data_IF_310092444367
#
_entry.id   IF_310092444367
#
_cell.length_a   1.000
_cell.length_b   1.000
_cell.length_c   1.000
_cell.angle_alpha   90.00
_cell.angle_beta   90.00
_cell.angle_gamma   90.00
#
_symmetry.space_group_name_H-M   'P 1'
#
loop_
_entity.id
_entity.type
_entity.pdbx_description
1 polymer ?
#
# COMPACT_ATOMS: atom_id res chain seq x y z
N UNK A 1 6.12 14.28 -17.80
CA UNK A 1 6.45 15.47 -17.24
C UNK A 1 8.08 15.92 -17.90
N UNK A 2 8.11 16.90 -17.49
CA UNK A 2 9.73 17.49 -18.03
C UNK A 2 10.75 17.38 -16.83
N UNK A 3 11.95 16.29 -17.05
CA UNK A 3 12.82 16.55 -16.01
C UNK A 3 13.12 17.47 -15.26
N UNK A 4 13.29 17.06 -14.18
CA UNK A 4 14.15 18.29 -12.66
C UNK A 4 15.22 18.65 -12.92
N UNK A 5 15.63 19.63 -13.88
CA UNK A 5 17.26 19.68 -13.89
C UNK A 5 18.07 19.84 -12.44
N UNK A 6 17.46 20.29 -11.29
CA UNK A 6 18.35 20.19 -10.30
C UNK A 6 18.71 18.98 -9.48
N UNK A 7 17.84 17.72 -9.86
CA UNK A 7 18.23 16.10 -9.72
C UNK A 7 19.52 15.47 -10.57
N UNK A 8 20.43 15.42 -9.84
CA UNK A 8 21.62 14.72 -11.08
C UNK A 8 21.26 13.25 -10.16
N UNK A 9 21.40 12.87 -8.88
CA UNK A 9 21.73 11.56 -8.49
C UNK A 9 20.67 11.44 -7.50
N UNK A 10 20.05 10.34 -7.74
CA UNK A 10 18.98 8.95 -6.85
C UNK A 10 19.21 8.22 -6.36
N UNK A 11 19.42 7.79 -4.99
CA UNK A 11 18.84 6.91 -4.08
C UNK A 11 17.70 6.19 -4.54
N UNK A 12 17.51 5.13 -4.96
CA UNK A 12 16.64 4.10 -4.87
C UNK A 12 16.42 3.06 -3.91
N UNK A 13 15.87 2.95 -3.01
CA UNK A 13 15.20 1.63 -2.38
C UNK A 13 15.17 0.37 -2.43
N UNK A 14 15.32 -0.28 -2.47
CA UNK A 14 14.98 -1.70 -2.94
C UNK A 14 13.84 -2.49 -2.23
N UNK A 15 13.35 -3.30 -2.46
CA UNK A 15 12.29 -4.83 -2.14
C UNK A 15 12.58 -5.02 -0.49
N UNK A 16 14.63 -5.19 -0.26
CA UNK A 16 14.92 -6.33 0.57
C UNK A 16 14.73 -7.89 0.27
N UNK A 17 14.99 -8.40 1.14
CA UNK A 17 14.78 -9.87 0.87
C UNK A 17 13.14 -10.31 0.41
N UNK A 18 13.59 -11.02 -0.36
CA UNK A 18 12.48 -11.79 -1.37
C UNK A 18 11.26 -12.88 0.07
N UNK A 19 10.85 -12.42 0.23
CA UNK A 19 9.34 -13.25 1.09
C UNK A 19 8.56 -13.39 0.44
N UNK A 20 8.33 -14.90 0.76
CA UNK A 20 7.16 -15.69 0.08
C UNK A 20 5.83 -14.86 0.19
N UNK A 21 5.27 -14.35 -0.80
CA UNK A 21 3.80 -13.32 -0.79
C UNK A 21 4.39 -12.15 -1.30
N UNK A 22 5.18 -12.30 -1.19
CA UNK A 22 6.03 -10.62 -1.30
C UNK A 22 7.23 -10.77 -1.85
N UNK A 23 7.37 -9.59 -3.40
CA UNK A 23 8.76 -9.59 -3.89
C UNK A 23 9.02 -9.25 -5.35
N UNK A 24 8.67 -10.58 -5.85
CA UNK A 24 9.26 -11.02 -6.99
C UNK A 24 8.57 -9.34 -8.04
N UNK A 25 7.57 -8.83 -8.42
CA UNK A 25 6.94 -7.89 -9.01
C UNK A 25 7.66 -6.35 -8.21
N UNK A 26 8.01 -6.65 -6.71
CA UNK A 26 8.82 -5.12 -6.28
C UNK A 26 10.20 -4.81 -7.08
N UNK A 27 11.01 -6.04 -7.38
CA UNK A 27 11.93 -6.29 -8.16
C UNK A 27 11.77 -6.29 -9.17
N UNK A 28 10.83 -6.20 -10.56
CA UNK A 28 10.65 -6.18 -11.74
C UNK A 28 10.43 -3.75 -11.47
N UNK A 29 9.66 -3.68 -10.33
CA UNK A 29 9.30 -2.04 -10.26
C UNK A 29 10.33 -1.58 -10.06
N UNK A 30 11.19 -1.66 -9.00
CA UNK A 30 12.75 -1.02 -8.87
C UNK A 30 13.70 -1.42 -10.04
N UNK A 31 13.79 -2.52 -11.02
CA UNK A 31 14.38 -2.48 -12.25
C UNK A 31 13.91 -1.29 -13.07
N UNK A 32 12.51 -1.20 -13.46
CA UNK A 32 12.15 -0.30 -14.09
C UNK A 32 12.02 1.14 -13.51
N UNK A 33 12.39 1.00 -12.74
CA UNK A 33 12.92 2.88 -11.55
C UNK A 33 14.18 3.26 -11.94
N UNK A 34 15.08 2.32 -11.82
CA UNK A 34 16.55 2.47 -12.20
C UNK A 34 16.70 2.66 -13.56
N UNK A 35 16.42 2.01 -14.45
CA UNK A 35 16.44 1.99 -15.85
C UNK A 35 15.35 3.59 -16.25
N UNK A 36 14.16 3.63 -15.84
CA UNK A 36 13.74 5.18 -16.16
C UNK A 36 14.87 5.83 -16.03
N UNK A 37 14.83 6.08 -14.44
CA UNK A 37 15.91 7.20 -14.28
C UNK A 37 17.74 7.50 -15.24
N UNK A 38 18.34 6.14 -15.19
CA UNK A 38 19.45 6.09 -16.39
C UNK A 38 18.84 6.64 -17.56
N UNK A 39 17.82 6.86 -18.12
CA UNK A 39 17.14 7.19 -19.55
C UNK A 39 16.83 8.61 -19.41
N UNK A 40 16.67 9.03 -18.62
CA UNK A 40 16.69 10.55 -17.92
C UNK A 40 18.13 11.29 -17.73
N UNK A 41 18.77 10.30 -17.84
CA UNK A 41 20.29 11.21 -17.47
C UNK A 41 20.76 10.96 -16.63
N UNK A 42 19.89 10.32 -14.82
CA UNK A 42 20.32 10.81 -13.87
C UNK A 42 21.44 9.53 -13.36
N UNK A 43 22.28 9.97 -12.38
CA UNK A 43 22.78 8.88 -11.82
C UNK A 43 22.30 8.26 -10.95
N UNK A 44 21.94 6.68 -10.95
CA UNK A 44 21.61 6.17 -10.06
C UNK A 44 22.34 5.23 -9.16
N UNK A 45 22.10 5.29 -7.83
CA UNK A 45 22.23 4.65 -6.58
C UNK A 45 21.60 3.79 -6.07
N UNK A 46 21.55 2.67 -6.18
CA UNK A 46 20.52 1.80 -5.44
C UNK A 46 20.87 0.51 -4.19
N UNK A 47 19.97 0.52 -3.49
CA UNK A 47 20.33 -0.24 -2.14
C UNK A 47 19.55 -1.49 -2.20
N UNK A 48 20.09 -2.31 -2.07
CA UNK A 48 18.99 -3.71 -1.73
C UNK A 48 19.49 -5.09 -0.81
N UNK A 49 19.03 -5.69 -0.37
CA UNK A 49 19.67 -6.96 0.57
C UNK A 49 19.74 -8.01 -0.03
N UNK A 50 19.33 -8.23 -1.66
CA UNK A 50 19.53 -9.21 -1.86
C UNK A 50 20.23 -9.41 -3.15
N UNK A 51 21.31 -10.76 -3.24
CA UNK A 51 22.24 -10.23 -4.45
C UNK A 51 21.37 -11.33 -5.73
N UNK A 52 20.75 -12.00 -5.21
CA UNK A 52 19.95 -12.61 -6.41
C UNK A 52 18.95 -12.44 -7.51
N UNK A 53 18.61 -11.15 -7.21
CA UNK A 53 17.37 -10.16 -8.05
C UNK A 53 17.93 -9.56 -9.65
N UNK A 54 17.17 -9.41 -9.65
CA UNK A 54 17.62 -8.79 -11.35
C UNK A 54 17.93 -6.99 -11.07
N UNK A 55 17.50 -6.50 -10.30
CA UNK A 55 17.34 -5.20 -9.73
C UNK A 55 19.00 -5.46 -9.37
N UNK A 56 19.60 -5.95 -8.82
CA UNK A 56 21.07 -5.61 -8.31
C UNK A 56 22.33 -6.44 -9.04
N UNK A 57 21.52 -6.39 -10.32
CA UNK A 57 22.87 -6.36 -11.31
C UNK A 57 23.16 -5.58 -11.96
N UNK A 58 24.37 -5.50 -12.10
CA UNK A 58 25.64 -4.43 -11.96
C UNK A 58 25.77 -3.42 -13.07
N UNK A 59 24.38 -3.66 -14.19
CA UNK A 59 24.04 -2.74 -15.27
C UNK A 59 22.81 -2.04 -14.85
N UNK A 60 21.83 -2.28 -13.95
CA UNK A 60 20.36 -1.47 -14.09
C UNK A 60 21.29 -0.65 -13.05
N UNK A 61 21.54 -0.32 -12.26
CA UNK A 61 22.38 1.09 -11.64
C UNK A 61 23.43 1.16 -11.54
N UNK A 62 24.06 2.22 -11.89
CA UNK A 62 25.72 3.01 -11.89
C UNK A 62 26.68 2.26 -10.40
N UNK A 63 25.58 2.68 -9.55
CA UNK A 63 25.93 1.92 -8.10
C UNK A 63 24.79 0.94 -7.47
N UNK A 64 25.87 -0.09 -7.29
CA UNK A 64 24.38 -1.31 -6.38
C UNK A 64 25.40 -1.64 -4.97
N UNK A 65 24.97 -0.66 -3.87
CA UNK A 65 24.58 -1.65 -2.55
C UNK A 65 24.50 -2.73 -2.36
N UNK A 66 24.75 -4.12 -1.88
CA UNK A 66 24.03 -5.39 -1.60
C UNK A 66 24.36 -5.26 0.11
N UNK A 67 23.68 -4.53 0.45
CA UNK A 67 23.50 -4.40 2.20
C UNK A 67 22.27 -4.44 2.50
N UNK A 68 22.42 -4.28 4.07
CA UNK A 68 21.11 -4.82 4.89
C UNK A 68 20.28 -3.44 4.70
N UNK A 69 19.20 -3.06 4.19
CA UNK A 69 17.99 -2.09 4.11
C UNK A 69 17.31 -1.41 5.16
N UNK A 70 18.43 -1.39 6.10
CA UNK A 70 18.08 -0.30 7.33
C UNK A 70 18.67 1.36 7.21
N UNK A 71 18.03 1.98 8.42
CA UNK A 71 18.38 3.52 8.49
C UNK A 71 20.04 2.78 8.45
N UNK A 72 20.58 2.81 9.24
CA UNK A 72 22.33 2.62 9.67
C UNK A 72 22.75 2.67 8.66
N UNK A 73 22.61 1.96 7.30
CA UNK A 73 22.87 1.57 6.13
C UNK A 73 23.01 2.49 4.93
N UNK A 74 21.50 3.09 5.01
CA UNK A 74 21.12 3.76 4.46
C UNK A 74 21.44 5.13 4.67
N UNK A 75 21.91 5.85 5.60
CA UNK A 75 22.51 6.96 6.05
C UNK A 75 24.31 6.66 5.48
N UNK A 76 24.82 5.38 5.79
CA UNK A 76 26.16 5.40 5.68
C UNK A 76 26.38 5.79 4.03
N UNK A 77 25.02 4.88 3.38
CA UNK A 77 25.31 5.03 1.39
C UNK A 77 25.14 6.90 1.14
N UNK A 78 23.95 7.41 1.73
CA UNK A 78 23.58 8.80 2.01
C UNK A 78 24.75 9.81 1.92
N UNK A 79 25.54 9.32 3.38
CA UNK A 79 26.65 10.12 3.67
C UNK A 79 27.92 9.89 2.51
N UNK A 80 27.98 9.32 1.70
CA UNK A 80 29.22 8.23 0.75
C UNK A 80 29.06 8.92 -0.43
N UNK A 81 27.48 8.98 -1.28
CA UNK A 81 27.31 9.12 -2.11
C UNK A 81 26.53 10.40 -2.30
N UNK A 82 25.84 10.89 -1.60
CA UNK A 82 25.21 12.36 -1.79
C UNK A 82 24.58 12.48 -2.90
N UNK A 83 23.21 11.66 -2.79
CA UNK A 83 22.64 11.72 -3.82
C UNK A 83 21.61 13.26 -3.66
N UNK A 84 21.32 13.47 -4.81
CA UNK A 84 20.50 14.73 -4.67
C UNK A 84 18.74 14.13 -4.02
N UNK A 85 18.49 13.18 -4.75
CA UNK A 85 16.81 12.57 -4.57
C UNK A 85 16.80 10.91 -3.52
N UNK A 86 15.92 10.64 -3.00
CA UNK A 86 15.56 9.51 -2.57
C UNK A 86 14.04 9.02 -3.36
N UNK A 87 14.41 7.91 -3.56
CA UNK A 87 12.90 7.35 -4.46
C UNK A 87 12.34 5.94 -3.92
N UNK A 88 11.43 5.64 -3.01
CA UNK A 88 11.11 4.71 -1.70
C UNK A 88 9.78 3.98 -2.42
N UNK A 89 9.35 4.76 -3.46
CA UNK A 89 7.85 4.17 -3.45
C UNK A 89 7.56 2.88 -4.42
N UNK A 90 8.81 2.41 -4.92
CA UNK A 90 9.56 1.24 -5.94
C UNK A 90 10.03 0.05 -4.77
N UNK A 91 10.42 0.37 -3.44
CA UNK A 91 10.56 -0.92 -2.75
C UNK A 91 9.81 -1.96 -1.91
N UNK A 92 8.63 -1.23 -2.21
CA UNK A 92 7.55 -2.09 -1.39
C UNK A 92 6.74 -0.99 -0.01
N UNK A 93 6.48 -1.84 0.86
CA UNK A 93 6.46 -1.05 2.12
C UNK A 93 7.52 -1.33 2.73
N UNK A 94 8.45 -1.64 2.77
CA UNK A 94 10.13 -1.56 3.37
C UNK A 94 10.76 -0.52 2.88
N UNK A 95 10.60 0.02 1.41
CA UNK A 95 10.97 1.58 1.09
C UNK A 95 10.25 2.75 1.86
N UNK A 96 8.78 2.38 2.12
CA UNK A 96 8.16 3.29 2.91
C UNK A 96 8.56 3.98 3.82
N UNK A 97 8.50 2.51 5.01
CA UNK A 97 8.89 2.62 6.20
C UNK A 97 10.00 3.58 6.63
N UNK A 98 11.49 2.92 5.89
CA UNK A 98 12.51 3.65 5.46
C UNK A 98 12.37 4.99 5.21
N UNK A 99 11.71 5.38 4.20
CA UNK A 99 11.65 6.45 4.27
C UNK A 99 11.37 7.97 5.25
N UNK A 100 10.10 7.31 5.76
CA UNK A 100 9.46 7.45 7.32
C UNK A 100 10.35 7.60 8.39
N UNK A 101 11.20 6.72 8.52
CA UNK A 101 12.12 6.89 9.48
C UNK A 101 13.55 7.20 9.06
N UNK A 102 13.89 7.80 8.22
CA UNK A 102 14.77 8.51 7.93
C UNK A 102 14.45 9.89 7.92
N UNK A 103 13.25 10.32 7.93
CA UNK A 103 12.75 12.27 7.75
C UNK A 103 12.78 11.96 9.03
N UNK A 104 12.06 11.12 10.02
CA UNK A 104 11.95 11.33 11.30
C UNK A 104 13.41 11.19 12.57
N UNK A 105 14.22 10.91 11.60
CA UNK A 105 15.85 10.93 12.11
C UNK A 105 16.27 12.25 11.79
N UNK A 106 15.65 12.79 10.76
CA UNK A 106 16.32 14.20 10.07
C UNK A 106 17.30 13.83 9.41
N UNK A 107 17.47 12.64 8.92
CA UNK A 107 18.85 12.52 7.69
C UNK A 107 18.77 12.94 6.23
N UNK A 108 17.35 12.61 6.14
CA UNK A 108 17.43 13.47 5.07
C UNK A 108 17.23 15.30 4.54
N UNK A 109 16.74 15.31 5.81
CA UNK A 109 17.32 16.69 6.19
C UNK A 109 18.98 17.68 6.11
N UNK A 110 19.01 16.77 6.76
CA UNK A 110 20.70 16.68 7.38
C UNK A 110 21.42 16.50 5.96
N UNK A 111 21.26 16.15 4.68
CA UNK A 111 21.71 15.88 3.93
C UNK A 111 21.62 16.22 2.63
N UNK A 112 20.08 17.52 2.91
CA UNK A 112 19.58 17.67 1.79
C UNK A 112 19.29 17.13 0.52
N UNK A 113 18.85 15.98 1.01
CA UNK A 113 17.89 14.57 0.04
C UNK A 113 16.41 14.79 -0.08
N UNK A 114 16.28 14.96 -1.47
CA UNK A 114 15.12 15.34 -1.41
C UNK A 114 14.14 14.00 -1.61
N UNK A 115 12.79 13.85 -1.04
CA UNK A 115 11.94 12.66 -1.32
C UNK A 115 11.18 12.66 -2.19
N UNK A 116 11.39 11.86 -3.47
CA UNK A 116 10.78 11.46 -4.90
C UNK A 116 9.57 10.87 -4.73
N UNK A 117 8.24 11.49 -5.58
CA UNK A 117 7.09 10.61 -5.33
C UNK A 117 6.53 10.83 -4.23
N UNK A 118 5.51 10.32 -3.84
CA UNK A 118 4.78 10.46 -2.52
C UNK A 118 5.29 10.86 -1.24
N UNK A 119 4.75 11.62 -0.98
CA UNK A 119 5.33 12.73 0.33
C UNK A 119 4.92 12.49 1.92
N UNK A 120 6.16 12.20 2.66
CA UNK A 120 5.68 10.97 4.17
C UNK A 120 4.70 11.71 4.53
N UNK A 121 3.50 12.81 4.90
CA UNK A 121 2.76 13.44 5.06
C UNK A 121 1.40 12.48 4.35
N UNK A 122 1.31 12.25 3.51
CA UNK A 122 0.81 11.44 2.29
C UNK A 122 0.56 10.02 2.94
N UNK A 123 1.85 9.39 2.64
CA UNK A 123 2.12 8.30 3.91
C UNK A 123 1.24 7.99 4.51
N UNK A 124 1.95 8.70 5.27
CA UNK A 124 1.36 8.69 6.58
C UNK A 124 -0.37 8.56 6.84
N UNK A 125 -0.98 9.28 6.12
CA UNK A 125 -2.38 9.58 6.04
C UNK A 125 -3.17 8.18 5.29
N UNK A 126 -1.99 7.13 4.65
CA UNK A 126 -2.49 6.26 3.95
C UNK A 126 -2.18 4.48 4.81
N UNK A 127 -1.05 4.77 5.55
CA UNK A 127 -0.80 3.53 6.12
C UNK A 127 -1.52 3.76 7.66
N UNK A 128 -1.79 5.04 8.50
CA UNK A 128 -2.33 5.16 9.84
C UNK A 128 -3.51 4.89 9.70
N UNK A 129 -4.16 3.78 10.68
CA UNK A 129 -5.59 3.91 10.50
C UNK A 129 -6.25 4.94 11.27
N UNK A 130 -5.80 5.80 11.81
CA UNK A 130 -7.00 6.81 12.24
C UNK A 130 -7.08 8.01 10.87
N UNK A 131 -6.06 8.53 10.84
CA UNK A 131 -5.52 9.62 10.10
C UNK A 131 -6.17 9.07 8.48
N UNK A 132 -6.18 7.83 8.23
CA UNK A 132 -6.27 7.27 6.82
C UNK A 132 -8.12 7.57 7.12
N UNK A 133 -9.23 6.91 8.38
CA UNK A 133 -10.10 7.23 8.61
C UNK A 133 -10.85 8.84 8.62
N UNK A 134 -10.18 9.55 9.19
CA UNK A 134 -10.95 11.05 9.29
C UNK A 134 -10.19 11.64 7.33
N UNK A 135 -9.62 11.16 6.64
CA UNK A 135 -9.16 11.61 5.41
C UNK A 135 -10.52 10.73 4.67
N UNK A 136 -11.12 9.35 4.86
CA UNK A 136 -11.99 8.81 4.11
C UNK A 136 -13.49 9.53 4.83
N UNK A 137 -13.56 10.08 5.86
CA UNK A 137 -14.54 10.83 6.24
C UNK A 137 -14.71 11.99 5.74
N UNK A 138 -14.09 12.75 5.50
CA UNK A 138 -13.87 14.10 5.31
C UNK A 138 -14.40 14.05 3.79
N UNK A 139 -14.30 13.26 2.84
CA UNK A 139 -14.53 12.96 1.81
C UNK A 139 -15.72 12.35 1.35
N UNK A 140 -16.49 11.80 2.39
CA UNK A 140 -17.68 11.14 2.37
C UNK A 140 -17.14 9.46 1.57
N UNK A 141 -16.17 9.27 1.63
CA UNK A 141 -15.91 7.46 1.17
C UNK A 141 -15.71 6.73 2.14
N UNK A 142 -16.93 5.41 2.07
CA UNK A 142 -17.53 4.65 3.37
C UNK A 142 -16.37 3.42 3.18
N UNK A 143 -15.99 3.68 4.78
CA UNK A 143 -15.10 2.28 4.67
C UNK A 143 -15.46 1.53 5.97
N UNK A 144 -15.06 0.61 6.16
CA UNK A 144 -16.16 -0.64 7.37
C UNK A 144 -16.36 0.03 8.56
N UNK A 145 -17.00 -0.10 9.62
CA UNK A 145 -17.61 0.42 10.79
C UNK A 145 -16.70 -0.44 11.24
N UNK A 146 -15.55 0.49 12.13
CA UNK A 146 -14.83 -0.60 13.00
C UNK A 146 -14.69 0.32 14.77
N UNK A 147 -13.75 -0.67 15.70
CA UNK A 147 -14.00 0.37 17.19
C UNK A 147 -12.61 -0.86 17.73
N UNK A 148 -12.24 -0.44 18.17
CA UNK A 148 -10.93 -0.70 19.67
C UNK A 148 -11.87 -0.76 20.84
N UNK A 149 -11.67 -2.53 21.38
CA UNK A 149 -12.34 -2.94 22.14
C UNK A 149 -11.69 -2.81 23.43
N UNK A 150 -11.87 -3.40 24.71
CA UNK A 150 -11.13 -3.64 25.76
C UNK A 150 -11.69 -4.50 26.51
N UNK A 151 -13.26 -4.18 26.50
CA UNK A 151 -14.13 -5.31 27.25
C UNK A 151 -15.27 -5.78 26.13
N UNK A 152 -16.05 -7.07 26.83
CA UNK A 152 -16.93 -7.68 25.93
C UNK A 152 -18.35 -6.49 26.05
N UNK A 153 -18.26 -5.85 27.18
CA UNK A 153 -19.32 -5.00 26.76
C UNK A 153 -19.27 -4.28 25.96
N UNK A 154 -18.44 -3.78 25.72
CA UNK A 154 -18.23 -2.61 24.60
C UNK A 154 -18.04 -3.14 23.16
N UNK A 155 -17.49 -4.36 22.81
CA UNK A 155 -17.74 -5.30 21.76
C UNK A 155 -19.49 -5.74 21.59
N UNK A 156 -20.04 -6.14 22.80
CA UNK A 156 -21.29 -6.18 22.34
C UNK A 156 -22.21 -4.91 21.90
N UNK A 157 -21.51 -3.89 22.35
CA UNK A 157 -22.48 -2.42 22.39
C UNK A 157 -22.25 -2.21 20.77
N UNK A 158 -20.59 -2.67 20.22
CA UNK A 158 -20.63 -2.24 18.72
C UNK A 158 -21.81 -3.13 17.59
N UNK A 159 -21.64 -4.24 18.04
CA UNK A 159 -22.36 -5.52 17.64
C UNK A 159 -23.96 -5.07 17.14
N UNK A 160 -24.64 -4.97 18.21
CA UNK A 160 -26.27 -4.37 17.79
C UNK A 160 -26.11 -3.01 17.66
N UNK A 161 -25.04 -2.08 17.28
CA UNK A 161 -25.03 -0.78 16.33
C UNK A 161 -25.01 -1.40 14.83
N UNK A 162 -23.97 -2.14 14.86
CA UNK A 162 -23.17 -2.67 13.51
C UNK A 162 -23.90 -3.74 12.73
N UNK A 163 -24.05 -5.09 13.22
CA UNK A 163 -24.99 -5.81 13.29
C UNK A 163 -23.43 -6.95 12.91
N UNK A 164 -24.06 -7.91 12.48
CA UNK A 164 -23.06 -9.00 12.07
C UNK A 164 -23.39 -9.29 10.28
N UNK A 165 -22.49 -10.31 9.73
CA UNK A 165 -20.71 -10.62 10.37
C UNK A 165 -20.05 -9.66 10.66
N UNK A 166 -19.09 -10.11 11.62
CA UNK A 166 -17.52 -8.89 12.13
C UNK A 166 -16.75 -9.83 12.28
N UNK A 167 -16.06 -9.14 12.24
CA UNK A 167 -14.31 -9.27 12.10
C UNK A 167 -13.62 -9.31 13.63
N UNK A 168 -12.80 -9.58 14.38
CA UNK A 168 -12.09 -10.17 15.56
C UNK A 168 -10.81 -10.11 15.21
N UNK A 169 -10.34 -8.72 15.55
CA UNK A 169 -8.35 -8.73 15.15
C UNK A 169 -7.88 -8.46 16.70
N UNK A 170 -7.38 -9.34 17.70
CA UNK A 170 -6.93 -8.76 18.41
C UNK A 170 -5.04 -8.39 18.32
N UNK A 171 -5.00 -6.79 19.10
CA UNK A 171 -3.84 -6.32 18.86
C UNK A 171 -2.55 -6.69 19.26
N UNK A 172 -1.77 -6.70 18.53
CA UNK A 172 -0.23 -7.34 18.74
C UNK A 172 -0.11 -8.76 18.84
N UNK A 173 -0.80 -9.20 17.87
CA UNK A 173 -0.78 -10.53 17.75
C UNK A 173 -0.06 -11.45 15.96
N UNK A 174 0.59 -11.53 16.34
CA UNK A 174 0.98 -12.62 14.87
C UNK A 174 0.37 -13.74 14.34
N UNK A 175 0.15 -13.61 12.88
CA UNK A 175 -0.24 -13.96 12.02
C UNK A 175 -1.64 -14.46 12.79
N UNK A 176 -2.21 -13.76 12.70
CA UNK A 176 -3.84 -13.52 13.48
C UNK A 176 -4.26 -14.30 14.15
N UNK A 177 -3.22 -14.76 15.04
CA UNK A 177 -3.77 -15.68 16.34
C UNK A 177 -4.74 -15.40 16.94
N UNK A 178 -5.96 -16.26 17.11
CA UNK A 178 -6.94 -15.12 18.16
C UNK A 178 -7.84 -14.98 17.60
N UNK A 179 -8.09 -14.05 16.21
CA UNK A 179 -8.93 -13.63 15.76
C UNK A 179 -9.78 -14.39 15.30
N UNK A 180 -11.02 -13.81 14.44
CA UNK A 180 -11.88 -14.55 13.89
C UNK A 180 -12.93 -13.79 13.36
N UNK A 181 -14.26 -14.58 12.42
CA UNK A 181 -15.20 -14.11 11.93
C UNK A 181 -16.55 -14.13 12.82
N UNK A 182 -17.64 -13.39 13.89
CA UNK A 182 -17.96 -13.96 14.72
C UNK A 182 -19.41 -13.20 13.40
N UNK A 183 -20.58 -14.61 13.14
CA UNK A 183 -21.78 -14.90 12.73
C UNK A 183 -23.11 -14.22 13.88
N UNK A 184 -22.98 -14.02 14.67
CA UNK A 184 -23.28 -14.69 15.71
C UNK A 184 -22.69 -13.88 17.42
N UNK A 185 -24.10 -13.44 18.16
CA UNK A 185 -23.33 -13.00 19.64
C UNK A 185 -22.59 -14.38 20.06
N UNK A 186 -22.89 -15.83 20.28
CA UNK A 186 -22.40 -16.33 20.61
C UNK A 186 -20.74 -16.49 20.50
N UNK A 187 -20.44 -16.76 18.85
CA UNK A 187 -19.69 -16.55 18.49
C UNK A 187 -18.66 -15.50 18.49
N UNK A 188 -19.62 -14.05 18.55
CA UNK A 188 -18.74 -12.85 18.89
C UNK A 188 -17.95 -13.01 20.48
N UNK A 189 -18.48 -13.91 21.76
CA UNK A 189 -18.44 -13.90 22.63
C UNK A 189 -17.35 -14.40 22.80
N UNK A 190 -17.29 -16.07 22.07
CA UNK A 190 -15.66 -17.19 22.18
C UNK A 190 -14.82 -16.04 21.68
N UNK A 191 -14.66 -15.47 20.49
CA UNK A 191 -13.30 -14.60 19.55
C UNK A 191 -12.97 -13.51 20.39
N UNK A 192 -13.97 -12.30 21.42
CA UNK A 192 -13.44 -11.98 21.73
C UNK A 192 -12.84 -11.93 23.19
N UNK A 193 -13.69 -12.59 23.56
CA UNK A 193 -12.64 -13.41 25.35
C UNK A 193 -11.33 -14.03 24.79
N UNK A 194 -11.33 -14.92 23.92
CA UNK A 194 -9.84 -15.18 23.25
C UNK A 194 -8.98 -14.15 22.71
N UNK A 195 -9.38 -12.92 21.82
CA UNK A 195 -8.89 -12.10 21.13
C UNK A 195 -8.66 -11.25 22.72
N UNK A 196 -8.81 -10.59 23.56
CA UNK A 196 -8.39 -9.91 24.22
C UNK A 196 -7.45 -10.54 25.26
N UNK A 197 -7.36 -12.19 25.63
CA UNK A 197 -6.76 -12.82 26.06
C UNK A 197 -5.07 -13.08 25.54
N UNK A 198 -5.41 -13.37 24.15
CA UNK A 198 -3.94 -13.07 23.70
C UNK A 198 -3.44 -11.87 22.85
N UNK A 199 -4.29 -10.48 23.36
CA UNK A 199 -3.39 -9.78 22.85
C UNK A 199 -2.26 -9.24 24.30
N UNK A 200 -1.34 -8.65 23.83
CA UNK A 200 -0.59 -8.13 25.11
C UNK A 200 -0.72 -7.25 25.54
N UNK A 201 -1.63 -6.33 24.99
CA UNK A 201 -2.36 -5.37 25.73
C UNK A 201 -4.32 -4.88 25.94
N UNK A 202 -4.81 -6.27 25.99
CA UNK A 202 -6.16 -6.42 26.33
C UNK A 202 -6.77 -5.50 25.36
N UNK A 203 -6.19 -5.54 23.83
CA UNK A 203 -7.24 -5.02 23.16
C UNK A 203 -7.75 -5.54 22.07
N UNK A 204 -8.74 -5.49 21.07
CA UNK A 204 -8.75 -6.12 20.25
C UNK A 204 -9.96 -5.02 18.92
N UNK A 205 -9.88 -5.02 17.71
CA UNK A 205 -10.38 -4.39 16.56
C UNK A 205 -11.60 -5.36 16.80
N UNK A 206 -12.50 -4.51 16.33
CA UNK A 206 -13.59 -5.33 16.11
C UNK A 206 -14.25 -4.46 14.58
N UNK A 207 -14.72 -4.78 13.75
CA UNK A 207 -14.76 -4.13 12.47
C UNK A 207 -16.09 -5.29 11.77
N UNK A 208 -16.79 -4.30 10.78
CA UNK A 208 -17.91 -4.99 10.28
C UNK A 208 -17.36 -5.90 9.41
N UNK A 209 -17.67 -7.24 8.85
CA UNK A 209 -17.00 -8.29 8.09
C UNK A 209 -17.72 -7.61 6.57
N UNK A 210 -16.58 -7.97 5.42
CA UNK A 210 -17.28 -7.52 4.07
C UNK A 210 -17.13 -9.21 3.41
N UNK A 211 -16.75 -9.83 4.23
CA UNK A 211 -16.61 -11.33 3.20
C UNK A 211 -17.52 -11.82 2.73
N UNK A 212 -17.34 -12.44 1.24
CA UNK A 212 -17.82 -13.04 0.26
C UNK A 212 -18.54 -11.67 -0.89
N UNK A 213 -17.65 -10.38 -0.21
CA UNK A 213 -17.77 -9.27 -1.01
C UNK A 213 -17.05 -9.21 -2.23
N UNK A 214 -17.38 -8.42 -3.30
CA UNK A 214 -16.30 -8.90 -4.62
C UNK A 214 -14.66 -7.89 -4.05
N UNK A 215 -13.80 -8.24 -4.23
CA UNK A 215 -12.74 -7.32 -4.03
C UNK A 215 -12.22 -7.04 -5.43
N UNK A 216 -12.34 -5.56 -5.76
CA UNK A 216 -11.61 -4.70 -6.66
C UNK A 216 -10.86 -3.89 -6.73
N UNK A 217 -10.15 -3.60 -7.53
CA UNK A 217 -8.83 -3.27 -7.61
C UNK A 217 -8.81 -1.82 -8.54
N UNK A 218 -8.10 -0.78 -8.66
CA UNK A 218 -7.59 0.26 -8.79
C UNK A 218 -6.06 0.74 -9.51
N UNK A 219 -5.66 0.54 -10.26
CA UNK A 219 -4.58 1.28 -10.42
C UNK A 219 -4.70 2.61 -10.84
N UNK A 220 -4.04 3.50 -9.96
CA UNK A 220 -4.29 5.20 -10.28
C UNK A 220 -2.72 5.67 -10.03
N UNK A 221 -2.65 6.28 -11.00
CA UNK A 221 -1.43 7.21 -11.72
C UNK A 221 -1.97 8.83 -11.48
N UNK A 222 -1.00 9.33 -10.25
CA UNK A 222 -0.95 10.79 -10.26
C UNK A 222 0.32 11.64 -10.17
N UNK A 223 -0.14 12.90 -11.49
CA UNK A 223 1.18 13.84 -11.23
C UNK A 223 1.33 15.04 -10.51
N UNK A 224 2.71 15.60 -9.67
CA UNK A 224 2.27 16.79 -9.46
C UNK A 224 1.50 17.93 -9.88
N UNK A 225 1.17 17.90 -10.50
CA UNK A 225 0.10 18.90 -11.60
C UNK A 225 -1.15 18.54 -11.65
N UNK A 226 -1.44 17.64 -10.13
CA UNK A 226 -2.77 17.04 -10.32
C UNK A 226 -3.20 16.52 -11.62
N UNK A 227 -2.84 15.87 -12.45
CA UNK A 227 -3.10 15.17 -13.77
C UNK A 227 -3.50 13.39 -12.88
N UNK A 228 -4.45 12.76 -12.89
CA UNK A 228 -4.75 11.66 -12.46
C UNK A 228 -5.63 10.74 -12.80
N UNK A 229 -5.18 9.82 -12.82
CA UNK A 229 -5.86 8.19 -14.40
C UNK A 229 -5.80 7.23 -13.69
N UNK A 230 -7.01 6.93 -14.25
CA UNK A 230 -6.82 5.04 -13.82
C UNK A 230 -6.67 4.50 -14.43
N UNK A 231 -5.40 3.39 -14.21
CA UNK A 231 -4.74 2.93 -15.79
C UNK A 231 -5.61 1.59 -15.93
N UNK A 232 -5.75 1.04 -15.00
CA UNK A 232 -6.72 -0.47 -14.69
C UNK A 232 -7.75 -0.52 -13.66
N UNK A 233 -8.49 -1.14 -14.11
CA UNK A 233 -9.47 -1.96 -13.28
C UNK A 233 -9.41 -3.40 -13.27
N UNK A 234 -8.87 -4.01 -11.94
CA UNK A 234 -8.77 -5.34 -11.50
C UNK A 234 -10.12 -5.96 -10.57
N UNK A 235 -10.31 -7.02 -10.97
CA UNK A 235 -11.19 -7.71 -9.90
C UNK A 235 -10.58 -9.12 -9.38
N UNK A 236 -10.55 -9.48 -8.14
CA UNK A 236 -10.25 -10.91 -8.01
C UNK A 236 -11.57 -12.08 -7.92
N UNK A 237 -11.44 -12.89 -8.64
CA UNK A 237 -12.37 -13.85 -8.37
C UNK A 237 -12.35 -14.67 -6.84
N UNK A 238 -11.70 -14.49 -6.32
CA UNK A 238 -11.65 -14.73 -4.67
C UNK A 238 -12.56 -13.73 -3.83
N UNK A 239 -13.36 -13.91 -2.99
CA UNK A 239 -13.95 -13.11 -2.16
C UNK A 239 -13.29 -12.35 -1.18
N UNK A 240 -13.45 -10.82 -0.78
CA UNK A 240 -12.68 -10.18 -0.16
C UNK A 240 -12.54 -11.12 1.16
N UNK A 241 -10.91 -11.04 1.66
CA UNK A 241 -10.05 -11.65 2.58
C UNK A 241 -9.33 -12.79 2.12
N UNK A 242 -9.29 -13.10 0.26
CA UNK A 242 -7.88 -14.00 0.03
C UNK A 242 -7.42 -12.58 -0.60
N UNK A 243 -5.79 -13.16 -0.09
CA UNK A 243 -5.24 -11.77 -0.29
C UNK A 243 -4.71 -12.06 -1.72
N UNK A 244 -4.72 -11.12 -2.55
CA UNK A 244 -4.63 -10.56 -3.82
C UNK A 244 -3.92 -11.43 -4.70
N UNK A 245 -2.19 -11.93 -4.01
CA UNK A 245 -0.82 -12.42 -4.36
C UNK A 245 -1.19 -13.84 -4.44
N UNK A 246 -2.43 -14.58 -3.93
CA UNK A 246 -3.06 -15.97 -3.18
C UNK A 246 -4.26 -16.43 -5.06
N UNK A 247 -4.88 -15.03 -5.09
CA UNK A 247 -6.06 -15.34 -5.75
C UNK A 247 -6.20 -14.71 -7.60
N UNK A 248 -6.54 -15.62 -8.67
CA UNK A 248 -6.96 -14.98 -9.64
C UNK A 248 -7.31 -13.50 -9.54
N UNK A 249 -6.19 -12.95 -10.33
CA UNK A 249 -7.01 -11.62 -10.30
C UNK A 249 -7.32 -11.36 -12.40
N UNK A 250 -8.68 -10.97 -12.33
CA UNK A 250 -9.09 -10.59 -14.03
C UNK A 250 -8.89 -8.70 -14.18
N UNK A 251 -8.19 -8.71 -15.27
CA UNK A 251 -7.92 -7.59 -15.47
C UNK A 251 -8.57 -6.70 -16.88
N UNK A 252 -8.88 -6.53 -17.67
CA UNK A 252 -10.13 -5.10 -16.46
C UNK A 252 -10.68 -6.25 -15.58
N UNK A 253 -11.45 -5.56 -14.96
CA UNK A 253 -12.40 -5.97 -13.70
C UNK A 253 -13.65 -6.67 -15.14
N UNK A 254 -14.48 -7.55 -14.74
CA UNK A 254 -15.07 -8.23 -15.85
C UNK A 254 -16.60 -8.52 -15.18
N UNK A 255 -17.07 -8.48 -14.26
CA UNK A 255 -18.27 -8.74 -13.71
C UNK A 255 -18.71 -7.13 -13.26
N UNK A 256 -18.53 -6.26 -13.26
CA UNK A 256 -18.81 -5.03 -12.95
C UNK A 256 -19.92 -4.23 -14.20
N UNK A 257 -20.96 -3.78 -14.22
CA UNK A 257 -21.49 -2.58 -14.78
C UNK A 257 -20.94 -1.36 -14.87
N UNK A 258 -20.97 -0.85 -15.78
CA UNK A 258 -20.66 0.30 -16.32
C UNK A 258 -20.92 1.29 -15.03
N UNK A 259 -21.88 1.29 -14.13
CA UNK A 259 -22.27 2.48 -13.48
C UNK A 259 -21.29 2.38 -12.24
N UNK A 260 -21.15 0.98 -11.77
CA UNK A 260 -19.89 0.26 -10.96
C UNK A 260 -18.88 0.88 -11.03
N UNK A 261 -18.48 0.43 -12.60
CA UNK A 261 -17.21 0.82 -12.84
C UNK A 261 -17.19 2.66 -12.60
N UNK A 262 -18.05 3.09 -13.01
CA UNK A 262 -17.67 4.40 -13.18
C UNK A 262 -17.97 5.18 -11.73
N UNK A 263 -18.56 4.55 -10.54
CA UNK A 263 -18.85 4.92 -9.21
C UNK A 263 -17.33 4.49 -8.47
N UNK A 264 -16.96 3.59 -8.69
CA UNK A 264 -15.36 2.79 -7.82
C UNK A 264 -13.90 3.97 -8.37
N UNK A 265 -14.27 3.61 -9.80
CA UNK A 265 -13.08 4.85 -10.23
C UNK A 265 -13.03 6.23 -9.52
N UNK A 266 -14.38 6.84 -9.57
CA UNK A 266 -14.29 8.18 -9.14
C UNK A 266 -13.35 8.43 -7.96
N UNK A 267 -14.58 7.53 -6.86
CA UNK A 267 -13.60 6.89 -5.70
C UNK A 267 -12.55 6.84 -5.46
N UNK A 268 -11.75 6.08 -6.55
CA UNK A 268 -10.70 5.63 -6.43
C UNK A 268 -9.50 7.18 -6.66
N UNK A 269 -9.92 8.08 -7.89
CA UNK A 269 -9.97 8.99 -7.65
C UNK A 269 -9.27 9.97 -6.64
N UNK A 270 -10.49 10.52 -6.07
CA UNK A 270 -10.96 11.63 -5.07
C UNK A 270 -10.16 10.54 -4.18
N UNK A 271 -10.28 9.44 -3.09
CA UNK A 271 -9.18 9.30 -2.51
C UNK A 271 -7.66 9.74 -2.97
N UNK A 272 -7.67 9.10 -3.97
CA UNK A 272 -6.04 9.27 -4.64
C UNK A 272 -5.45 11.06 -4.43
N UNK A 273 -6.39 12.04 -4.94
CA UNK A 273 -6.02 13.31 -4.86
C UNK A 273 -5.83 13.54 -2.77
N UNK A 274 -7.32 13.41 -2.28
CA UNK A 274 -7.58 14.00 -0.88
C UNK A 274 -6.02 13.31 -0.33
N UNK A 275 -5.63 12.12 -0.25
CA UNK A 275 -4.05 11.80 0.32
C UNK A 275 -3.33 12.38 -0.21
N UNK A 276 -3.23 12.93 -1.34
CA UNK A 276 -1.79 13.82 -1.98
C UNK A 276 -0.73 12.69 -2.43
N UNK A 277 -1.46 11.47 -3.04
CA UNK A 277 -0.07 10.65 -3.57
C UNK A 277 0.22 11.05 -4.63
N UNK A 278 1.70 10.68 -5.00
CA UNK A 278 2.10 11.14 -6.32
C UNK A 278 2.74 10.09 -7.25
N UNK A 279 2.66 9.68 -7.78
CA UNK A 279 2.83 8.69 -8.93
C UNK A 279 2.09 7.51 -8.60
N UNK A 280 2.28 6.24 -8.52
CA UNK A 280 1.66 5.17 -8.56
C UNK A 280 0.61 4.84 -7.45
N UNK A 281 -0.34 4.14 -7.60
CA UNK A 281 -1.19 4.18 -6.20
C UNK A 281 -2.04 2.47 -6.51
N UNK A 282 -2.27 2.27 -5.79
CA UNK A 282 -3.55 0.99 -5.74
C UNK A 282 -4.61 1.42 -4.51
N UNK A 283 -5.34 1.49 -5.31
CA UNK A 283 -6.62 1.32 -4.14
C UNK A 283 -7.84 0.26 -4.22
N UNK A 284 -7.66 -0.26 -2.97
CA UNK A 284 -8.27 -1.93 -2.97
C UNK A 284 -9.94 -1.58 -2.40
N UNK A 285 -11.21 -2.07 -3.34
CA UNK A 285 -12.44 -1.78 -2.96
C UNK A 285 -13.17 -3.15 -2.76
N UNK A 286 -14.37 -3.32 -1.64
CA UNK A 286 -14.96 -4.07 -1.02
C UNK A 286 -16.58 -3.69 -1.98
N UNK A 287 -17.04 -4.39 -2.69
CA UNK A 287 -18.31 -3.99 -3.45
C UNK A 287 -19.02 -5.04 -3.40
N UNK A 288 -20.44 -4.67 -2.55
CA UNK A 288 -21.26 -5.67 -2.37
C UNK A 288 -22.21 -6.52 -3.36
N UNK A 289 -21.77 -7.86 -3.46
CA UNK A 289 -22.76 -8.20 -4.95
C UNK A 289 -24.46 -7.94 -5.19
N UNK A 290 -24.74 -7.61 -4.83
CA UNK A 290 -25.98 -7.73 -4.62
C UNK A 290 -26.93 -6.08 -4.31
N UNK A 291 -26.36 -5.27 -4.26
CA UNK A 291 -25.92 -3.98 -4.18
C UNK A 291 -24.88 -3.03 -4.60
N UNK A 292 -24.97 -1.47 -5.41
CA UNK A 292 -23.38 -0.40 -5.65
C UNK A 292 -22.81 -0.02 -4.01
N UNK A 293 -23.12 -0.92 -2.82
CA UNK A 293 -23.05 -0.30 -1.88
C UNK A 293 -21.45 -1.44 -1.56
N UNK A 294 -20.24 0.38 -1.59
CA UNK A 294 -18.87 -0.65 -1.43
C UNK A 294 -18.46 0.18 -0.57
N UNK A 295 -17.19 -0.36 0.32
CA UNK A 295 -15.92 0.05 0.85
C UNK A 295 -14.60 0.08 0.86
N UNK A 296 -14.05 1.31 1.13
CA UNK A 296 -12.63 1.66 0.86
C UNK A 296 -11.87 0.58 1.81
N UNK A 297 -11.05 -0.37 1.46
CA UNK A 297 -10.27 -1.32 2.18
C UNK A 297 -9.32 -0.97 2.86
N UNK A 298 -8.17 -0.76 1.26
CA UNK A 298 -6.68 -0.35 1.97
C UNK A 298 -6.25 0.79 0.61
N UNK A 299 -5.51 1.44 0.64
CA UNK A 299 -4.38 2.22 -0.09
C UNK A 299 -3.10 2.23 -0.17
N UNK A 300 -2.95 1.89 -1.27
CA UNK A 300 -0.84 1.42 -1.02
C UNK A 300 -0.51 2.63 -1.84
N UNK A 301 0.22 3.60 -1.11
CA UNK A 301 0.60 5.12 -1.72
C UNK A 301 1.61 4.77 -2.36
N UNK A 302 2.08 3.92 -3.13
CA UNK A 302 3.17 3.06 -3.49
C UNK A 302 2.90 2.00 -4.80
N UNK A 303 3.60 1.72 -5.96
CA UNK A 303 3.56 0.74 -6.91
C UNK A 303 2.89 -0.66 -5.94
N UNK A 304 2.28 -1.40 -6.18
CA UNK A 304 1.85 -2.60 -5.70
C UNK A 304 1.86 -4.17 -7.01
N UNK A 305 2.04 -5.14 -6.09
CA UNK A 305 1.80 -6.41 -6.60
C UNK A 305 1.46 -6.57 -8.02
N UNK A 306 -0.25 -6.06 -8.12
CA UNK A 306 -0.84 -5.80 -9.17
C UNK A 306 -0.53 -4.78 -10.37
N UNK A 307 0.19 -4.09 -10.13
CA UNK A 307 0.69 -2.52 -10.96
C UNK A 307 1.31 -3.35 -11.99
N UNK A 308 2.41 -4.30 -11.94
CA UNK A 308 2.63 -5.25 -12.93
C UNK A 308 1.64 -6.09 -13.67
N UNK A 309 0.66 -6.75 -13.12
CA UNK A 309 -0.02 -7.05 -13.89
C UNK A 309 -0.99 -6.14 -14.98
N UNK A 310 -1.20 -5.20 -14.54
CA UNK A 310 -2.20 -4.20 -14.97
C UNK A 310 -1.20 -3.68 -15.91
N UNK A 311 0.16 -3.18 -15.84
CA UNK A 311 1.34 -2.99 -17.10
C UNK A 311 0.76 -4.17 -17.79
N UNK A 312 1.36 -5.40 -17.65
CA UNK A 312 0.83 -6.12 -18.74
C UNK A 312 -0.76 -6.48 -19.37
N UNK A 313 -1.34 -5.96 -18.82
CA UNK A 313 -2.80 -5.91 -18.87
C UNK A 313 -3.04 -4.83 -20.28
N UNK A 314 -2.72 -3.92 -19.36
CA UNK A 314 -2.66 -2.46 -20.55
C UNK A 314 -2.10 -2.35 -21.59
N UNK A 315 -0.46 -2.78 -21.67
CA UNK A 315 0.17 -2.03 -22.21
C UNK A 315 1.19 -0.86 -21.45
N UNK A 316 0.48 -0.24 -20.66
CA UNK A 316 1.14 0.93 -19.88
C UNK A 316 2.14 0.84 -19.21
N UNK A 317 3.25 1.61 -18.73
CA UNK A 317 4.29 0.97 -18.15
C UNK A 317 4.34 1.75 -16.67
N UNK A 318 3.22 1.25 -15.92
CA UNK A 318 2.73 1.99 -14.76
C UNK A 318 4.48 2.07 -13.89
N UNK A 319 5.53 1.52 -13.45
CA UNK A 319 6.53 1.19 -13.01
C UNK A 319 7.51 2.53 -13.87
N UNK A 320 7.51 2.41 -14.60
CA UNK A 320 8.12 3.50 -15.25
C UNK A 320 7.79 4.94 -15.59
N UNK A 321 6.09 5.22 -15.25
CA UNK A 321 5.65 6.38 -15.15
C UNK A 321 5.28 7.10 -13.94
N UNK A 322 5.70 5.92 -12.63
CA UNK A 322 5.91 6.55 -11.73
C UNK A 322 6.49 7.22 -11.06
#
# INVERSE_FOLDING_TARGET
>A
MPLNKDIKRVLVIGSGPIVIGQAAEFDYAGTQACRSLKEEGLEVVLVNSNPATIMTDVHIADRVYIEPVNVEFLESVIKRERPDSLLATLGGQVGLNLAIDLEEKGILREYNVQLLGTQIYSIKRAEDRELFKETMEKINQPIPESAIVETMAAAKEFARKVGFPLIVRPAYTLGGTGGGIAESEDELDEIVNKGLKYSLIGQALIERSVAGWKEIEFEVLRDAADNCITVCSMENLDPVGVHTGDSIVAAPAQTLSDREVQLLRQASIDIVRELGVRGGCNVQLALDPNSERYYVIEVNPRVSRSSALASKATGYPIAKVS
#
